data_IF_681483843385
#
_entry.id   IF_681483843385
#
_cell.length_a   1.000
_cell.length_b   1.000
_cell.length_c   1.000
_cell.angle_alpha   90.00
_cell.angle_beta   90.00
_cell.angle_gamma   90.00
#
_symmetry.space_group_name_H-M   'P 1'
#
loop_
_entity.id
_entity.type
_entity.pdbx_description
1 polymer ?
#
# COMPACT_ATOMS: atom_id res chain seq x y z
N UNK A 1 -22.41 -21.24 2.77
CA UNK A 1 -21.21 -21.08 1.90
C UNK A 1 -21.41 -22.86 1.27
N UNK A 2 -20.29 -22.83 0.09
CA UNK A 2 -20.15 -24.20 0.14
C UNK A 2 -18.60 -24.71 0.44
N UNK A 3 -18.35 -26.24 1.25
CA UNK A 3 -17.12 -26.10 1.56
C UNK A 3 -16.19 -25.88 0.80
N UNK A 4 -16.20 -26.16 -0.25
CA UNK A 4 -14.88 -25.52 -1.16
C UNK A 4 -14.42 -24.30 -1.27
N UNK A 5 -15.50 -23.17 -1.17
CA UNK A 5 -15.13 -21.76 -0.96
C UNK A 5 -15.03 -21.72 0.47
N UNK A 6 -15.47 -22.02 1.19
CA UNK A 6 -14.70 -21.98 2.84
C UNK A 6 -13.33 -22.32 2.90
N UNK A 7 -13.27 -23.40 2.20
CA UNK A 7 -11.82 -23.77 2.21
C UNK A 7 -10.58 -23.09 1.22
N UNK A 8 -11.46 -22.38 0.58
CA UNK A 8 -10.56 -21.68 -0.62
C UNK A 8 -10.60 -19.98 0.28
N UNK A 9 -11.32 -19.71 0.90
CA UNK A 9 -11.41 -18.51 1.94
C UNK A 9 -10.84 -18.26 2.99
N UNK A 10 -10.57 -19.19 3.73
CA UNK A 10 -10.04 -19.39 5.08
C UNK A 10 -8.86 -20.43 5.11
N UNK A 11 -7.44 -19.84 4.39
CA UNK A 11 -6.66 -20.56 4.46
C UNK A 11 -5.69 -20.87 5.92
N UNK A 12 -4.75 -21.10 6.39
CA UNK A 12 -3.81 -22.03 7.72
C UNK A 12 -2.98 -20.51 7.05
N UNK A 13 -3.11 -20.22 9.29
CA UNK A 13 -1.92 -18.69 9.53
C UNK A 13 -3.50 -17.80 9.49
N UNK A 14 -4.45 -17.56 8.33
CA UNK A 14 -5.37 -16.32 8.50
C UNK A 14 -5.67 -15.98 9.96
N UNK A 15 -5.61 -14.54 10.71
CA UNK A 15 -6.14 -13.96 11.75
C UNK A 15 -7.73 -13.80 11.60
N UNK A 16 -8.21 -14.61 12.48
CA UNK A 16 -9.25 -13.62 13.03
C UNK A 16 -9.46 -13.26 14.16
N UNK A 17 -10.46 -12.20 14.22
CA UNK A 17 -11.41 -11.65 15.32
C UNK A 17 -12.86 -12.12 15.69
N UNK A 18 -13.01 -12.89 16.85
CA UNK A 18 -13.92 -13.29 17.40
C UNK A 18 -15.13 -12.17 17.55
N UNK A 19 -16.13 -11.93 17.09
CA UNK A 19 -17.36 -11.05 17.36
C UNK A 19 -18.48 -12.01 18.50
N UNK A 20 -18.35 -12.95 17.88
CA UNK A 20 -19.72 -13.96 18.84
C UNK A 20 -19.38 -15.43 18.35
N UNK A 21 -19.05 -16.24 19.42
CA UNK A 21 -19.52 -17.64 19.50
C UNK A 21 -20.44 -18.31 19.96
N UNK A 22 -21.66 -18.84 18.86
CA UNK A 22 -22.78 -19.53 19.50
C UNK A 22 -22.80 -20.05 20.87
N UNK A 23 -23.29 -19.78 21.95
CA UNK A 23 -23.27 -20.96 23.61
C UNK A 23 -22.13 -20.63 24.07
N UNK A 24 -20.90 -20.27 23.57
CA UNK A 24 -19.77 -20.59 24.00
C UNK A 24 -19.26 -19.44 24.84
N UNK A 25 -19.74 -18.87 26.42
CA UNK A 25 -19.66 -18.12 27.15
C UNK A 25 -17.87 -17.50 27.41
N UNK A 26 -16.85 -18.58 27.33
CA UNK A 26 -15.14 -18.87 26.95
C UNK A 26 -14.73 -18.07 26.55
N UNK A 27 -16.00 -17.51 25.46
CA UNK A 27 -14.71 -17.23 24.02
C UNK A 27 -15.69 -15.81 23.86
N UNK A 28 -14.63 -14.62 24.57
CA UNK A 28 -15.11 -13.28 24.46
C UNK A 28 -15.09 -12.75 23.35
N UNK A 29 -15.79 -11.67 22.71
CA UNK A 29 -15.73 -10.71 21.70
C UNK A 29 -14.75 -10.27 21.64
N UNK A 30 -13.85 -10.29 20.51
CA UNK A 30 -12.51 -9.36 20.10
C UNK A 30 -11.27 -10.54 20.25
N UNK A 31 -11.70 -11.60 20.88
CA UNK A 31 -10.43 -13.33 20.93
C UNK A 31 -10.08 -12.50 19.55
N UNK A 32 -8.34 -12.96 19.62
CA UNK A 32 -7.96 -13.41 18.18
C UNK A 32 -7.80 -14.71 18.68
N UNK A 33 -7.15 -15.25 16.94
CA UNK A 33 -6.83 -16.57 17.37
C UNK A 33 -6.50 -16.74 15.59
N UNK A 34 -5.21 -17.88 14.82
CA UNK A 34 -5.19 -17.83 13.80
C UNK A 34 -6.18 -19.26 12.99
N UNK A 35 -6.13 -19.33 11.81
CA UNK A 35 -7.04 -20.56 11.43
C UNK A 35 -5.54 -21.32 11.59
N UNK A 36 -6.46 -23.01 11.38
CA UNK A 36 -5.28 -24.04 11.55
C UNK A 36 -5.61 -25.02 10.02
N UNK A 37 -6.57 -25.15 10.01
CA UNK A 37 -7.16 -25.80 8.55
C UNK A 37 -8.74 -25.67 9.13
N UNK A 38 -9.50 -26.33 7.36
CA UNK A 38 -10.79 -25.87 7.48
C UNK A 38 -11.34 -27.67 6.75
N UNK A 39 -12.23 -28.06 8.06
CA UNK A 39 -12.46 -29.43 7.90
C UNK A 39 -13.58 -29.93 6.69
N UNK A 40 -13.72 -31.21 6.85
CA UNK A 40 -14.59 -32.12 5.59
C UNK A 40 -16.28 -31.41 5.89
N UNK A 41 -16.64 -30.66 6.45
CA UNK A 41 -17.63 -30.53 7.70
C UNK A 41 -17.89 -28.83 7.36
N UNK A 42 -16.69 -27.75 6.82
CA UNK A 42 -16.89 -26.95 6.89
C UNK A 42 -16.49 -26.12 8.30
N UNK A 43 -16.21 -26.49 9.53
CA UNK A 43 -15.55 -25.79 10.16
C UNK A 43 -14.20 -25.58 10.12
N UNK A 44 -14.22 -24.17 10.61
CA UNK A 44 -12.69 -23.70 10.80
C UNK A 44 -12.28 -23.87 12.04
N UNK A 45 -10.94 -24.68 12.01
CA UNK A 45 -10.52 -24.70 12.83
C UNK A 45 -9.48 -23.96 13.73
N UNK A 46 -9.72 -23.47 14.87
CA UNK A 46 -8.87 -22.42 14.75
C UNK A 46 -7.80 -22.63 16.17
N UNK A 47 -6.60 -21.55 16.42
CA UNK A 47 -5.73 -21.70 17.73
C UNK A 47 -5.66 -20.28 18.54
N UNK A 48 -6.48 -19.90 19.00
CA UNK A 48 -7.05 -18.89 19.64
C UNK A 48 -6.23 -18.41 20.73
N UNK A 49 -6.08 -16.83 20.99
CA UNK A 49 -5.05 -16.80 22.24
C UNK A 49 -5.01 -17.33 23.48
N UNK A 50 -6.46 -17.43 23.52
CA UNK A 50 -6.78 -17.74 24.87
C UNK A 50 -6.48 -19.55 24.80
N UNK A 51 -5.74 -20.02 24.16
CA UNK A 51 -5.77 -21.64 24.11
C UNK A 51 -6.73 -22.27 23.91
N UNK A 52 -7.61 -21.81 23.37
CA UNK A 52 -8.73 -22.63 23.14
C UNK A 52 -8.39 -23.09 21.43
N UNK A 53 -9.13 -24.45 21.45
CA UNK A 53 -8.76 -25.23 19.61
C UNK A 53 -10.72 -25.33 19.17
N UNK A 54 -11.33 -24.92 19.96
CA UNK A 54 -12.87 -24.59 18.97
C UNK A 54 -13.06 -23.68 17.71
N UNK A 55 -13.51 -25.06 17.18
CA UNK A 55 -14.01 -24.73 15.93
C UNK A 55 -14.71 -23.46 15.76
N UNK A 56 -14.25 -22.44 14.57
CA UNK A 56 -15.84 -21.70 14.02
C UNK A 56 -16.94 -22.64 13.57
N UNK A 57 -17.87 -22.31 13.09
CA UNK A 57 -19.12 -22.18 12.19
C UNK A 57 -19.69 -20.98 11.27
N UNK A 58 -19.28 -21.27 9.78
CA UNK A 58 -19.61 -19.96 9.14
C UNK A 58 -20.95 -19.51 9.30
N UNK A 59 -21.63 -20.11 9.34
CA UNK A 59 -23.67 -20.23 9.38
C UNK A 59 -23.86 -19.51 10.75
N UNK A 60 -23.61 -19.80 12.55
CA UNK A 60 -23.79 -19.90 13.57
C UNK A 60 -23.22 -19.02 14.13
N UNK A 61 -21.95 -18.49 13.85
CA UNK A 61 -20.90 -17.96 14.73
C UNK A 61 -21.09 -16.58 14.09
N UNK A 62 -20.06 -15.27 14.31
CA UNK A 62 -19.50 -14.50 14.04
C UNK A 62 -18.51 -13.70 14.35
N UNK A 63 -17.65 -13.19 13.52
CA UNK A 63 -16.45 -12.84 12.95
C UNK A 63 -16.13 -12.10 12.19
N UNK A 64 -14.32 -11.78 11.97
CA UNK A 64 -14.24 -10.81 11.09
C UNK A 64 -12.50 -11.10 10.86
N UNK A 65 -12.74 -11.39 9.57
CA UNK A 65 -11.24 -11.94 8.95
C UNK A 65 -10.33 -10.49 9.14
N UNK A 66 -8.84 -10.70 9.99
CA UNK A 66 -7.88 -9.58 9.59
C UNK A 66 -6.96 -10.39 8.60
N UNK A 67 -7.27 -9.89 7.18
CA UNK A 67 -5.80 -9.74 6.35
C UNK A 67 -4.68 -8.88 7.32
N UNK A 68 -3.79 -10.09 7.69
CA UNK A 68 -2.07 -9.25 7.73
C UNK A 68 -1.96 -8.37 6.27
N UNK A 69 -2.13 -7.66 6.36
CA UNK A 69 -1.69 -7.00 5.71
C UNK A 69 0.23 -6.61 5.41
N UNK A 70 0.54 -7.22 4.87
CA UNK A 70 1.83 -7.27 4.30
C UNK A 70 2.46 -6.01 3.83
N UNK A 71 3.90 -5.76 4.98
CA UNK A 71 4.36 -4.37 4.33
C UNK A 71 5.10 -4.46 3.36
N UNK A 72 5.01 -3.08 3.01
CA UNK A 72 5.90 -2.95 1.54
C UNK A 72 7.08 -1.80 1.75
N UNK A 73 8.10 -2.18 1.16
CA UNK A 73 9.51 -0.62 1.39
C UNK A 73 9.14 0.34 0.17
N UNK A 74 8.71 1.37 0.37
CA UNK A 74 8.65 2.33 -0.69
C UNK A 74 9.12 3.57 -0.64
N UNK A 75 9.44 4.33 -2.03
CA UNK A 75 9.82 5.33 -2.03
C UNK A 75 9.00 6.57 -1.77
N UNK A 76 9.17 7.06 -0.83
CA UNK A 76 8.25 7.89 -0.70
C UNK A 76 8.89 9.81 -0.75
N UNK A 77 8.08 10.35 -1.71
CA UNK A 77 8.37 11.88 -1.92
C UNK A 77 7.37 13.08 -1.62
N UNK A 78 7.66 13.99 -0.89
CA UNK A 78 6.80 15.09 -0.73
C UNK A 78 7.19 16.18 -1.42
N UNK A 79 6.14 16.84 -1.82
CA UNK A 79 6.96 18.39 -2.33
C UNK A 79 7.75 19.26 -0.91
N UNK A 80 8.89 19.68 -1.74
CA UNK A 80 10.07 20.12 -1.31
C UNK A 80 10.83 19.74 -0.45
N UNK A 81 10.53 18.23 -0.23
CA UNK A 81 11.58 16.88 0.40
C UNK A 81 12.53 16.50 -0.45
N UNK A 82 13.47 15.71 0.40
CA UNK A 82 14.30 14.63 -0.35
C UNK A 82 13.32 13.71 -0.49
N UNK A 83 13.39 12.51 -0.79
CA UNK A 83 12.67 11.38 -0.98
C UNK A 83 13.13 10.51 0.33
N UNK A 84 12.97 9.66 0.83
CA UNK A 84 12.47 9.19 1.95
C UNK A 84 11.86 7.26 1.25
N UNK A 85 12.55 6.25 2.46
CA UNK A 85 12.32 4.89 2.15
C UNK A 85 11.08 5.19 3.68
N UNK A 86 9.54 4.62 2.99
CA UNK A 86 9.29 4.31 4.22
C UNK A 86 8.43 2.88 4.09
N UNK A 87 8.08 2.33 5.48
CA UNK A 87 7.38 1.18 5.27
C UNK A 87 6.13 1.27 5.25
N UNK A 88 4.85 0.93 4.37
CA UNK A 88 3.73 1.31 4.54
C UNK A 88 2.91 -0.08 4.50
N UNK A 89 1.57 -0.26 4.89
CA UNK A 89 0.61 -1.24 4.56
C UNK A 89 0.05 -1.64 3.15
N UNK A 90 0.39 -2.93 2.89
CA UNK A 90 0.36 -2.97 1.98
C UNK A 90 -1.52 -2.92 1.16
N UNK A 91 -2.09 -2.45 1.75
CA UNK A 91 -3.66 -1.89 1.97
C UNK A 91 -4.39 -1.15 1.24
N UNK A 92 -5.00 -1.05 0.27
CA UNK A 92 -5.64 0.39 -0.39
C UNK A 92 -5.66 1.51 0.51
N UNK A 93 -6.40 1.19 1.75
CA UNK A 93 -6.80 2.40 2.84
C UNK A 93 -5.45 2.92 3.57
N UNK A 94 -3.92 2.36 3.44
CA UNK A 94 -2.94 3.00 3.99
C UNK A 94 -2.60 3.78 3.09
N UNK A 95 -2.16 3.07 1.36
CA UNK A 95 -1.99 3.82 0.57
C UNK A 95 -2.65 4.78 0.00
N UNK A 96 -3.78 5.12 0.34
CA UNK A 96 -4.66 6.28 0.37
C UNK A 96 -4.57 7.58 1.52
N UNK A 97 -4.12 6.76 2.33
CA UNK A 97 -3.71 7.61 3.71
C UNK A 97 -2.57 8.52 3.06
N UNK A 98 -1.28 7.75 3.00
CA UNK A 98 -0.16 8.56 2.54
C UNK A 98 0.02 9.00 1.00
N UNK A 99 -0.83 9.08 0.21
CA UNK A 99 -1.12 10.07 -0.97
C UNK A 99 -2.40 11.21 -0.62
N UNK A 100 -3.15 10.85 0.37
CA UNK A 100 -3.91 11.93 0.64
C UNK A 100 -5.47 12.06 -0.19
N UNK A 101 -5.65 10.61 -0.67
CA UNK A 101 -7.01 10.75 -1.81
C UNK A 101 -6.56 9.45 -2.08
N UNK A 102 -7.59 9.41 -3.27
CA UNK A 102 -8.23 8.15 -3.93
C UNK A 102 -6.37 7.97 -5.11
N UNK A 103 -6.12 6.58 -5.02
CA UNK A 103 -5.06 6.17 -5.65
C UNK A 103 -4.84 5.91 -6.96
N UNK A 104 -3.75 6.59 -7.81
CA UNK A 104 -3.59 6.50 -9.15
C UNK A 104 -2.62 5.68 -9.62
N UNK A 105 -2.78 4.80 -10.42
CA UNK A 105 -1.37 3.67 -10.45
C UNK A 105 -0.66 4.54 -11.66
N UNK A 106 0.63 4.65 -12.05
CA UNK A 106 1.19 5.28 -13.24
C UNK A 106 2.16 4.62 -13.22
N UNK A 107 2.78 3.94 -14.37
CA UNK A 107 3.77 3.26 -15.05
C UNK A 107 4.39 3.76 -16.14
N UNK A 108 5.48 4.93 -15.72
CA UNK A 108 6.01 5.80 -17.41
C UNK A 108 7.67 4.94 -17.40
N UNK A 109 7.76 4.20 -16.80
CA UNK A 109 9.02 3.81 -16.91
C UNK A 109 9.12 2.00 -17.07
N UNK A 110 10.29 1.70 -17.57
CA UNK A 110 10.23 0.59 -18.27
C UNK A 110 10.93 -0.92 -17.29
N UNK A 111 11.03 -0.08 -15.42
CA UNK A 111 11.14 -1.49 -14.86
C UNK A 111 10.34 -1.97 -14.16
N UNK A 112 9.26 -1.90 -14.18
CA UNK A 112 7.88 -2.72 -13.43
C UNK A 112 8.19 -1.86 -12.41
N UNK A 113 8.00 -0.31 -12.38
CA UNK A 113 7.78 0.06 -11.07
C UNK A 113 6.82 1.11 -11.97
N UNK A 114 6.00 1.47 -10.34
CA UNK A 114 4.31 2.40 -10.42
C UNK A 114 5.24 3.39 -9.27
N UNK A 115 4.34 4.55 -9.71
CA UNK A 115 4.37 5.76 -9.09
C UNK A 115 3.14 5.75 -8.71
N UNK A 116 2.91 5.80 -7.59
CA UNK A 116 1.34 5.91 -6.67
C UNK A 116 1.16 7.09 -6.44
N UNK A 117 0.10 7.91 -7.03
CA UNK A 117 -0.08 9.03 -6.47
C UNK A 117 -2.07 9.41 -6.07
N UNK A 118 -1.88 10.46 -5.82
CA UNK A 118 -3.70 11.01 -5.70
C UNK A 118 -4.04 11.26 -7.29
N UNK A 119 -5.06 10.46 -7.17
CA UNK A 119 -5.86 10.43 -8.86
C UNK A 119 -6.12 12.12 -8.87
N UNK A 120 -6.82 13.07 -7.89
CA UNK A 120 -7.57 14.28 -8.01
C UNK A 120 -6.58 15.01 -7.67
N UNK A 121 -5.31 14.44 -7.55
CA UNK A 121 -4.21 15.59 -6.90
C UNK A 121 -4.09 17.14 -7.54
N UNK A 122 -4.12 16.73 -8.75
CA UNK A 122 -3.71 18.33 -9.55
C UNK A 122 -5.09 19.13 -9.81
N UNK A 123 -6.16 18.44 -9.88
CA UNK A 123 -7.49 18.83 -9.89
C UNK A 123 -7.96 19.63 -8.60
N UNK A 124 -7.55 19.28 -7.82
CA UNK A 124 -7.90 19.83 -6.01
C UNK A 124 -6.51 20.66 -5.69
N UNK A 125 -5.90 21.05 -6.59
CA UNK A 125 -5.07 22.30 -6.49
C UNK A 125 -3.63 21.82 -5.54
N UNK A 126 -3.62 20.16 -5.24
CA UNK A 126 -1.87 20.02 -4.92
C UNK A 126 -0.74 20.32 -5.26
N UNK A 127 0.04 20.71 -4.35
CA UNK A 127 1.45 21.40 -4.70
C UNK A 127 2.39 20.39 -5.86
N UNK A 128 2.81 20.62 -6.86
CA UNK A 128 3.76 20.13 -8.12
C UNK A 128 4.63 19.92 -7.16
N UNK A 129 5.21 18.28 -7.46
CA UNK A 129 6.09 17.43 -6.49
C UNK A 129 7.02 17.38 -7.40
N UNK A 130 7.28 16.39 -8.27
CA UNK A 130 8.35 16.21 -9.43
C UNK A 130 7.87 15.79 -11.14
N UNK A 131 8.51 16.29 -12.08
CA UNK A 131 8.50 15.96 -13.56
C UNK A 131 8.76 14.45 -13.93
N UNK A 132 8.05 13.79 -14.39
CA UNK A 132 8.41 12.79 -15.10
C UNK A 132 8.65 13.09 -16.52
N UNK A 133 9.54 12.19 -17.16
CA UNK A 133 10.16 12.71 -18.37
C UNK A 133 10.31 11.41 -19.16
N UNK A 134 10.24 11.62 -20.18
CA UNK A 134 10.10 10.22 -20.99
C UNK A 134 11.19 10.03 -21.56
N UNK A 135 11.66 8.69 -22.80
CA UNK A 135 12.58 8.62 -22.80
C UNK A 135 13.69 9.00 -23.76
N UNK A 136 13.31 10.22 -24.07
CA UNK A 136 14.01 11.05 -25.06
C UNK A 136 13.87 12.76 -24.52
N UNK A 137 13.13 12.60 -23.12
CA UNK A 137 14.06 13.86 -22.25
C UNK A 137 12.49 14.52 -22.05
N UNK A 138 11.78 14.52 -22.99
CA UNK A 138 10.62 15.60 -23.36
C UNK A 138 9.35 15.38 -21.73
N UNK A 139 9.20 16.70 -21.45
CA UNK A 139 8.65 16.84 -19.89
C UNK A 139 7.15 15.60 -20.58
N UNK A 140 6.02 14.96 -20.07
CA UNK A 140 5.36 14.12 -20.29
C UNK A 140 4.10 14.61 -19.31
N UNK A 141 4.93 14.21 -17.72
CA UNK A 141 3.65 15.02 -16.88
C UNK A 141 4.32 15.50 -15.37
N UNK A 142 3.77 16.01 -14.77
CA UNK A 142 4.25 16.57 -13.16
C UNK A 142 3.40 16.09 -12.24
N UNK A 143 4.03 15.15 -11.37
CA UNK A 143 3.40 14.81 -10.14
C UNK A 143 2.87 15.59 -9.60
N UNK A 144 1.55 15.95 -9.17
CA UNK A 144 1.02 16.87 -7.85
C UNK A 144 0.35 15.43 -6.32
N UNK A 145 1.30 16.96 -5.20
CA UNK A 145 1.24 16.34 -3.95
C UNK A 145 1.67 15.30 -3.64
N UNK A 146 1.40 14.51 -2.76
CA UNK A 146 2.21 13.46 -1.67
C UNK A 146 2.25 12.30 -2.96
N UNK A 147 3.37 11.31 -3.27
CA UNK A 147 3.47 10.11 -3.76
C UNK A 147 4.46 9.19 -3.58
N UNK A 148 4.23 7.81 -3.81
CA UNK A 148 5.19 6.95 -3.44
C UNK A 148 5.29 6.51 -5.15
N UNK A 149 6.97 5.53 -4.83
CA UNK A 149 7.45 4.09 -5.65
C UNK A 149 7.44 3.51 -5.25
N UNK A 150 6.75 2.19 -6.04
CA UNK A 150 6.67 0.89 -5.51
C UNK A 150 6.94 0.20 -7.11
N UNK A 151 7.49 -1.34 -6.37
CA UNK A 151 7.65 -2.40 -7.62
C UNK A 151 5.98 -2.51 -7.82
N UNK A 152 6.11 -3.15 -9.27
CA UNK A 152 4.46 -3.24 -9.58
C UNK A 152 4.91 -4.63 -10.91
N UNK A 153 5.20 -5.61 -10.80
CA UNK A 153 5.51 -6.05 -11.59
C UNK A 153 3.81 -6.99 -12.58
N UNK A 154 3.82 -7.10 -13.69
CA UNK A 154 2.70 -7.19 -14.95
C UNK A 154 2.44 -8.77 -14.35
N UNK A 155 2.73 -9.52 -13.55
CA UNK A 155 2.53 -10.73 -13.04
C UNK A 155 1.58 -10.80 -11.76
N UNK A 156 2.21 -9.68 -10.84
CA UNK A 156 1.39 -9.46 -9.78
C UNK A 156 0.46 -8.39 -9.61
N UNK A 157 -0.73 -9.01 -9.01
CA UNK A 157 -1.26 -8.17 -8.92
C UNK A 157 -1.65 -7.10 -7.35
N UNK A 158 -0.57 -7.36 -6.67
CA UNK A 158 -0.07 -6.40 -5.87
C UNK A 158 1.18 -5.38 -5.85
N UNK A 159 0.99 -4.79 -5.33
CA UNK A 159 2.17 -3.87 -5.09
C UNK A 159 3.07 -4.76 -4.37
N UNK A 160 4.80 -3.97 -4.79
CA UNK A 160 5.63 -4.78 -3.80
C UNK A 160 7.12 -3.82 -3.41
N UNK A 161 7.33 -4.41 -2.57
CA UNK A 161 8.70 -3.39 -2.00
C UNK A 161 10.19 -3.14 -3.21
N UNK A 162 10.47 -1.90 -2.94
CA UNK A 162 11.57 -1.75 -4.15
C UNK A 162 12.56 -2.97 -3.82
N UNK A 163 13.22 -3.40 -5.11
CA UNK A 163 14.29 -3.99 -5.48
C UNK A 163 15.45 -2.57 -4.46
N UNK A 164 16.43 -3.46 -4.42
CA UNK A 164 17.53 -2.60 -3.90
C UNK A 164 18.33 -1.81 -4.99
N UNK A 165 18.83 -2.20 -6.05
CA UNK A 165 18.58 -1.91 -6.96
C UNK A 165 18.21 -0.35 -8.15
N UNK A 166 16.78 -0.75 -7.97
CA UNK A 166 15.90 0.07 -8.36
C UNK A 166 15.89 1.43 -7.29
N UNK A 167 16.03 1.02 -6.17
CA UNK A 167 15.57 2.10 -4.54
C UNK A 167 16.71 3.29 -4.98
N UNK A 168 17.96 2.93 -5.47
CA UNK A 168 19.25 3.74 -5.90
C UNK A 168 18.82 4.45 -7.07
N UNK A 169 18.36 3.83 -8.07
CA UNK A 169 18.16 4.83 -9.10
C UNK A 169 17.24 5.50 -8.91
N UNK A 170 15.84 5.33 -8.23
CA UNK A 170 14.66 6.46 -7.81
C UNK A 170 15.08 7.19 -7.07
N UNK A 171 15.91 7.00 -6.01
CA UNK A 171 16.08 7.80 -4.96
C UNK A 171 16.93 8.95 -6.26
N UNK A 172 17.80 8.72 -6.78
CA UNK A 172 19.06 9.60 -7.65
C UNK A 172 17.77 10.62 -8.64
N UNK A 173 16.67 9.54 -9.22
CA UNK A 173 15.80 10.11 -10.03
C UNK A 173 15.02 11.04 -9.00
N UNK A 174 14.39 11.59 -8.24
CA UNK A 174 13.58 12.25 -7.31
C UNK A 174 14.44 12.83 -6.79
N UNK A 175 15.85 12.38 -6.21
CA UNK A 175 16.46 13.28 -5.15
C UNK A 175 16.04 14.49 -4.90
N UNK A 176 16.08 15.56 -5.72
CA UNK A 176 16.23 17.10 -5.88
C UNK A 176 14.56 17.46 -5.53
N UNK A 177 13.64 18.25 -4.83
CA UNK A 177 12.84 19.22 -5.42
C UNK A 177 12.84 20.09 -6.48
N UNK A 178 11.75 20.52 -6.97
CA UNK A 178 11.41 21.17 -8.89
C UNK A 178 10.60 22.05 -8.46
N UNK A 179 10.91 23.03 -9.12
CA UNK A 179 9.77 24.38 -8.96
C UNK A 179 9.48 24.49 -10.48
N UNK A 180 8.43 24.91 -10.56
CA UNK A 180 7.72 24.44 -12.02
C UNK A 180 7.14 26.53 -12.39
N UNK A 181 7.39 26.75 -13.32
CA UNK A 181 7.03 27.98 -14.20
C UNK A 181 6.54 27.91 -15.67
N UNK A 182 5.34 28.57 -15.67
CA UNK A 182 5.54 28.84 -17.35
C UNK A 182 5.93 29.81 -17.50
N UNK A 183 6.47 29.76 -19.07
CA UNK A 183 7.26 30.56 -19.74
C UNK A 183 7.36 30.42 -21.38
N UNK A 184 6.84 31.43 -22.01
CA UNK A 184 6.44 31.17 -23.34
C UNK A 184 5.83 30.36 -24.07
N UNK A 185 4.73 29.86 -23.07
CA UNK A 185 3.97 28.72 -23.52
C UNK A 185 4.87 27.01 -23.20
N UNK A 186 6.00 27.41 -22.55
CA UNK A 186 6.55 25.66 -21.83
C UNK A 186 6.42 25.78 -20.56
N UNK A 187 6.59 25.07 -20.19
CA UNK A 187 6.72 24.64 -18.47
C UNK A 187 8.29 24.36 -18.56
N UNK A 188 8.87 25.83 -17.48
CA UNK A 188 10.11 25.16 -16.79
C UNK A 188 10.30 24.43 -15.51
N UNK A 189 11.30 23.31 -15.47
CA UNK A 189 11.72 22.67 -14.17
C UNK A 189 12.43 22.92 -13.73
N UNK A 190 12.50 23.43 -12.54
CA UNK A 190 14.22 23.51 -12.34
C UNK A 190 14.28 22.85 -10.77
N UNK A 191 15.07 22.12 -10.63
CA UNK A 191 15.43 21.64 -9.12
C UNK A 191 16.25 22.36 -7.92
N UNK A 192 16.35 22.20 -6.94
CA UNK A 192 16.76 22.87 -6.05
C UNK A 192 17.12 22.27 -4.75
N UNK A 193 17.65 22.56 -4.13
CA UNK A 193 18.25 22.09 -2.59
C UNK A 193 17.27 22.52 -1.36
N UNK A 194 16.89 22.17 -0.80
CA UNK A 194 15.87 22.35 0.49
C UNK A 194 17.14 23.10 1.69
N UNK A 195 16.49 24.46 2.04
CA UNK A 195 17.71 25.03 2.86
C UNK A 195 17.76 25.02 4.29
N UNK A 196 16.71 23.80 4.84
CA UNK A 196 16.76 23.36 6.35
C UNK A 196 17.08 22.01 6.91
N UNK A 197 17.90 21.72 7.70
CA UNK A 197 18.34 20.33 8.20
C UNK A 197 16.63 19.59 8.92
N UNK A 198 15.56 20.04 9.04
CA UNK A 198 14.34 19.47 9.57
C UNK A 198 13.48 18.90 8.54
N UNK A 199 14.29 19.39 7.30
CA UNK A 199 13.54 18.36 5.90
C UNK A 199 14.47 17.01 5.71
N UNK A 200 15.56 16.91 6.10
CA UNK A 200 15.83 15.76 5.92
C UNK A 200 16.02 14.31 6.84
N UNK A 201 15.01 14.52 8.08
CA UNK A 201 14.76 13.54 8.95
C UNK A 201 13.64 12.89 8.73
#
# INVERSE_FOLDING_TARGET
>A
MKIEEIKETYSEGMTIVLAEMKGESKMPAGLRGTVKFVDDMGQIHMNWENGSFLALNVEEDKFIMVEETKKISVLFIEPGKYPKMIEIDNSLEAMQEVVGGDIEEYMPFSDDVAIVCNEEGKMNGAELNRAVYDKDGELMDIVAGKFFVCYAPIESENFESLPKDLENKYRDKFKYPERFFKQNKEIKVVPYKPVTKDMER
#
